data_IF_034175791028
#
_entry.id   IF_034175791028
#
_cell.length_a   1.000
_cell.length_b   1.000
_cell.length_c   1.000
_cell.angle_alpha   90.00
_cell.angle_beta   90.00
_cell.angle_gamma   90.00
#
_symmetry.space_group_name_H-M   'P 1'
#
loop_
_entity.id
_entity.type
_entity.pdbx_description
1 polymer ?
#
# COMPACT_ATOMS: atom_id res chain seq x y z
N UNK A 1 17.48 17.63 37.08
CA UNK A 1 16.90 16.47 37.62
C UNK A 1 15.17 16.43 36.61
N UNK A 2 14.94 17.30 36.36
CA UNK A 2 13.45 17.61 35.68
C UNK A 2 13.83 16.74 34.16
N UNK A 3 14.87 17.26 33.77
CA UNK A 3 14.99 16.50 32.23
C UNK A 3 15.44 15.21 32.21
N UNK A 4 15.96 14.45 33.41
CA UNK A 4 16.33 13.42 33.68
C UNK A 4 14.95 12.60 33.80
N UNK A 5 14.11 13.06 34.14
CA UNK A 5 12.44 12.46 34.60
C UNK A 5 11.93 12.56 33.05
N UNK A 6 11.96 13.24 32.31
CA UNK A 6 11.11 13.38 31.29
C UNK A 6 11.94 12.69 30.37
N UNK A 7 12.66 12.03 29.87
CA UNK A 7 13.67 10.83 29.27
C UNK A 7 13.41 9.99 29.47
N UNK A 8 12.99 9.80 30.48
CA UNK A 8 13.01 8.31 31.50
C UNK A 8 11.12 7.81 30.93
N UNK A 9 10.56 8.81 30.91
CA UNK A 9 8.94 8.77 30.98
C UNK A 9 8.49 8.70 29.53
N UNK A 10 9.76 9.28 28.75
CA UNK A 10 9.55 9.40 26.96
C UNK A 10 9.62 7.86 26.72
N UNK A 11 10.84 7.24 27.06
CA UNK A 11 11.06 6.23 26.76
C UNK A 11 9.76 4.83 27.42
N UNK A 12 9.62 5.12 28.15
CA UNK A 12 8.55 4.23 29.13
C UNK A 12 7.27 4.08 28.24
N UNK A 13 7.24 5.33 27.86
CA UNK A 13 5.59 5.51 26.61
C UNK A 13 6.15 4.62 25.63
N UNK A 14 7.38 4.95 24.91
CA UNK A 14 7.52 4.63 23.52
C UNK A 14 7.69 2.57 24.33
N UNK A 15 8.39 2.54 24.58
CA UNK A 15 7.93 0.46 25.27
C UNK A 15 6.92 0.08 25.50
N UNK A 16 6.23 0.95 26.27
CA UNK A 16 4.39 1.19 26.16
C UNK A 16 3.69 0.10 25.07
N UNK A 17 4.14 1.25 24.25
CA UNK A 17 3.47 1.46 22.95
C UNK A 17 3.58 0.26 21.71
N UNK A 18 4.83 0.16 22.26
CA UNK A 18 5.68 -0.68 20.87
C UNK A 18 5.14 -2.04 22.05
N UNK A 19 4.77 -2.35 23.09
CA UNK A 19 4.42 -4.07 23.59
C UNK A 19 2.95 -3.96 23.34
N UNK A 20 2.22 -3.41 23.23
CA UNK A 20 0.95 -3.22 23.02
C UNK A 20 1.01 -3.45 21.50
N UNK A 21 1.74 -2.52 20.64
CA UNK A 21 1.38 -2.80 19.68
C UNK A 21 1.88 -4.36 18.78
N UNK A 22 2.78 -5.29 19.27
CA UNK A 22 3.83 -5.97 19.11
C UNK A 22 2.81 -7.19 20.09
N UNK A 23 1.96 -7.31 20.52
CA UNK A 23 1.08 -8.56 21.36
C UNK A 23 0.43 -8.74 20.47
N UNK A 24 -0.01 -10.57 20.25
CA UNK A 24 -0.37 -11.26 19.53
C UNK A 24 -1.70 -10.53 18.29
N UNK A 25 -2.58 -9.86 19.00
CA UNK A 25 -4.11 -9.65 18.25
C UNK A 25 -3.34 -7.76 18.39
N UNK A 26 -2.20 -7.63 18.65
CA UNK A 26 -2.03 -6.16 18.88
C UNK A 26 -3.19 -4.58 18.77
N UNK A 27 -3.16 -3.88 19.78
CA UNK A 27 -4.31 -3.12 19.41
C UNK A 27 -3.65 -1.92 18.92
N UNK A 28 -3.46 -1.87 17.87
CA UNK A 28 -3.08 -1.03 17.46
C UNK A 28 -3.23 0.64 17.56
N UNK A 29 -4.78 0.75 17.86
CA UNK A 29 -5.50 1.91 18.01
C UNK A 29 -4.75 2.44 19.57
N UNK A 30 -4.91 1.44 20.40
CA UNK A 30 -4.18 1.59 22.10
C UNK A 30 -2.79 2.29 21.90
N UNK A 31 -1.93 1.90 21.03
CA UNK A 31 -0.50 1.89 21.02
C UNK A 31 -0.67 2.90 19.99
N UNK A 32 -0.93 3.39 19.67
CA UNK A 32 -1.29 4.90 17.98
C UNK A 32 -1.61 6.36 19.74
N UNK A 33 -2.42 5.86 20.36
CA UNK A 33 -2.44 7.05 21.39
C UNK A 33 -1.54 6.69 22.39
N UNK A 34 -1.02 6.09 23.10
CA UNK A 34 0.12 5.60 23.88
C UNK A 34 0.88 6.71 23.21
N UNK A 35 1.36 6.01 21.78
CA UNK A 35 2.57 6.80 21.09
C UNK A 35 2.51 7.99 20.82
N UNK A 36 1.25 8.64 20.63
CA UNK A 36 0.95 10.20 20.41
C UNK A 36 1.34 11.10 21.83
N UNK A 37 0.61 10.13 22.74
CA UNK A 37 1.17 10.91 24.33
C UNK A 37 2.59 10.85 24.58
N UNK A 38 3.15 10.21 24.24
CA UNK A 38 5.15 10.44 23.88
C UNK A 38 5.65 11.43 23.57
N UNK A 39 5.06 11.07 22.30
CA UNK A 39 5.66 12.43 21.00
C UNK A 39 5.13 13.77 21.57
N UNK A 40 3.55 14.14 21.96
CA UNK A 40 2.92 15.18 22.08
C UNK A 40 4.10 15.64 23.72
N UNK A 41 4.50 14.94 24.41
CA UNK A 41 4.56 15.30 25.85
C UNK A 41 6.42 15.37 25.34
N UNK A 42 7.13 14.81 24.71
CA UNK A 42 8.55 14.90 24.65
C UNK A 42 8.85 14.69 23.32
N UNK A 43 8.22 16.01 22.44
CA UNK A 43 8.35 15.74 20.65
C UNK A 43 10.52 15.30 20.72
N UNK A 44 11.28 16.26 21.40
CA UNK A 44 12.39 16.20 21.18
C UNK A 44 13.18 14.98 21.98
N UNK A 45 12.44 14.74 22.71
CA UNK A 45 13.24 13.16 23.48
C UNK A 45 13.53 11.70 22.47
N UNK A 46 14.69 10.94 22.98
CA UNK A 46 14.76 9.91 22.41
C UNK A 46 12.96 9.23 22.12
N UNK A 47 12.64 9.16 23.46
CA UNK A 47 11.57 8.45 23.36
C UNK A 47 10.34 8.81 22.58
N UNK A 48 10.15 10.65 22.74
CA UNK A 48 9.20 10.95 21.92
C UNK A 48 9.68 10.38 20.17
N UNK A 49 11.14 10.83 19.80
CA UNK A 49 10.72 10.54 18.30
C UNK A 49 11.16 9.00 17.93
N UNK A 50 11.13 7.73 18.84
CA UNK A 50 10.57 7.10 18.63
C UNK A 50 8.98 6.35 18.62
N UNK A 51 8.24 7.41 19.64
CA UNK A 51 7.19 7.21 19.47
C UNK A 51 6.25 7.47 18.18
N UNK A 52 7.16 8.61 17.47
CA UNK A 52 6.51 8.85 16.11
C UNK A 52 7.05 8.34 15.29
N UNK A 53 7.78 7.75 15.03
CA UNK A 53 8.57 6.52 13.89
C UNK A 53 7.61 5.30 14.68
N UNK A 54 6.51 4.86 15.35
CA UNK A 54 5.86 3.73 15.40
C UNK A 54 4.62 4.25 15.13
N UNK A 55 4.16 5.62 15.27
CA UNK A 55 2.88 6.19 14.70
C UNK A 55 3.07 6.04 13.33
N UNK A 56 4.30 6.66 12.66
CA UNK A 56 4.52 6.67 11.34
C UNK A 56 4.08 4.77 10.43
N UNK A 57 4.49 4.22 11.63
CA UNK A 57 3.98 2.82 11.01
C UNK A 57 3.69 1.94 11.04
N UNK A 58 2.35 2.19 12.29
CA UNK A 58 0.61 2.41 12.26
C UNK A 58 0.22 2.74 11.22
N UNK A 59 0.44 4.34 10.98
CA UNK A 59 -0.12 5.07 9.79
C UNK A 59 -0.09 4.45 8.57
N UNK A 60 0.73 3.94 8.47
CA UNK A 60 1.68 3.48 6.99
C UNK A 60 0.22 3.23 6.26
N UNK A 61 0.35 3.38 4.68
CA UNK A 61 -0.39 3.01 3.68
C UNK A 61 0.29 1.98 3.04
N UNK A 62 -0.76 0.60 3.16
CA UNK A 62 -0.44 -0.31 2.07
C UNK A 62 -1.21 -0.93 1.63
N UNK A 63 -0.93 -1.39 0.29
CA UNK A 63 -1.84 -1.96 -0.63
C UNK A 63 -1.40 -3.13 -1.51
N UNK A 64 -2.19 -4.11 -1.61
CA UNK A 64 -1.49 -5.77 -2.48
C UNK A 64 -2.72 -5.87 -3.25
N UNK A 65 -2.55 -5.90 -5.10
CA UNK A 65 -3.38 -6.54 -5.46
C UNK A 65 -3.13 -8.34 -5.95
N UNK A 66 -4.26 -8.94 -5.69
CA UNK A 66 -3.75 -10.02 -6.49
C UNK A 66 -5.27 -10.31 -7.22
N UNK A 67 -5.00 -11.21 -7.97
CA UNK A 67 -5.87 -11.06 -9.17
C UNK A 67 -5.73 -12.81 -10.45
N UNK A 68 -6.12 -13.40 -10.88
CA UNK A 68 -5.91 -14.51 -11.92
C UNK A 68 -5.34 -13.70 -13.27
N UNK A 69 -4.38 -14.29 -14.03
CA UNK A 69 -3.90 -14.07 -15.00
C UNK A 69 -4.85 -13.74 -16.06
N UNK A 70 -5.50 -14.72 -16.18
CA UNK A 70 -6.45 -15.11 -17.59
C UNK A 70 -7.75 -14.35 -16.73
N UNK A 71 -8.31 -14.04 -17.66
CA UNK A 71 -9.80 -13.08 -17.22
C UNK A 71 -10.43 -13.48 -18.50
N UNK A 72 -11.10 -14.86 -18.09
CA UNK A 72 -12.30 -15.55 -18.54
C UNK A 72 -13.78 -15.08 -18.21
N UNK A 73 -15.42 -15.18 -18.74
CA UNK A 73 -16.27 -15.11 -18.72
C UNK A 73 -17.15 -16.42 -17.75
N UNK A 74 -17.26 -16.23 -16.68
CA UNK A 74 -17.49 -14.85 -15.60
C UNK A 74 -16.17 -14.45 -15.20
N UNK A 75 -15.85 -12.98 -15.72
CA UNK A 75 -14.85 -12.00 -14.91
C UNK A 75 -14.07 -12.31 -13.49
N UNK A 76 -12.74 -12.37 -13.05
CA UNK A 76 -12.36 -12.88 -11.91
C UNK A 76 -13.12 -12.08 -11.41
N UNK A 77 -12.41 -11.73 -9.73
CA UNK A 77 -12.75 -10.82 -8.81
C UNK A 77 -11.23 -10.50 -8.64
N UNK A 78 -10.96 -9.32 -8.27
CA UNK A 78 -9.64 -8.60 -7.87
C UNK A 78 -9.41 -8.36 -6.52
N UNK A 79 -8.53 -9.16 -6.31
CA UNK A 79 -8.59 -8.97 -3.98
C UNK A 79 -7.45 -7.84 -3.92
N UNK A 80 -7.85 -6.94 -2.95
CA UNK A 80 -7.17 -6.18 -2.56
C UNK A 80 -6.85 -5.93 -1.27
N UNK A 81 -6.11 -6.77 -0.65
CA UNK A 81 -5.33 -6.08 0.75
C UNK A 81 -4.64 -5.16 1.20
N UNK A 82 -5.82 -4.71 2.18
CA UNK A 82 -5.30 -2.90 2.55
C UNK A 82 -4.88 -2.60 3.62
N UNK A 83 -4.25 -1.88 3.63
CA UNK A 83 -4.46 -0.78 5.17
C UNK A 83 -4.79 0.25 5.11
N UNK A 84 -4.75 1.51 5.85
CA UNK A 84 -4.90 2.80 5.59
C UNK A 84 -5.14 3.60 4.52
N UNK A 85 -5.69 2.98 3.35
CA UNK A 85 -6.34 3.56 2.50
C UNK A 85 -7.94 3.12 1.79
N UNK A 86 -8.24 4.40 1.41
CA UNK A 86 -10.05 4.51 1.21
C UNK A 86 -10.34 4.31 0.35
N UNK A 87 -9.58 4.39 -1.11
CA UNK A 87 -9.51 4.30 -2.76
C UNK A 87 -8.53 3.36 -3.21
N UNK A 88 -8.04 2.63 -4.00
CA UNK A 88 -7.79 2.03 -5.09
C UNK A 88 -7.78 2.22 -6.29
N UNK A 89 -7.20 2.48 -7.25
CA UNK A 89 -6.89 3.20 -8.64
C UNK A 89 -6.57 2.01 -9.33
N UNK A 90 -7.13 2.05 -10.69
CA UNK A 90 -6.47 0.46 -11.58
C UNK A 90 -6.24 1.08 -12.51
N UNK A 91 -5.39 0.67 -13.65
CA UNK A 91 -5.31 1.42 -15.02
C UNK A 91 -4.88 -0.10 -15.80
N UNK A 92 -5.47 -0.50 -17.10
CA UNK A 92 -5.07 -1.72 -17.58
C UNK A 92 -4.29 -0.55 -19.33
N UNK A 93 -3.44 -1.50 -19.38
CA UNK A 93 -2.32 -0.83 -20.45
C UNK A 93 -2.25 -1.89 -21.36
N UNK A 94 -2.40 -1.63 -22.72
CA UNK A 94 -2.20 -2.77 -23.48
C UNK A 94 -0.64 -3.46 -23.83
N UNK A 95 -0.57 -4.26 -23.94
CA UNK A 95 0.37 -5.14 -23.97
C UNK A 95 0.74 -5.34 -25.44
N UNK A 96 1.84 -5.65 -26.15
CA UNK A 96 2.03 -6.05 -27.71
C UNK A 96 2.76 -6.91 -27.37
N UNK A 97 2.51 -7.95 -28.22
CA UNK A 97 3.47 -9.27 -27.77
C UNK A 97 4.62 -9.23 -28.85
N UNK A 98 4.84 -8.71 -29.42
CA UNK A 98 5.46 -8.40 -30.65
C UNK A 98 7.22 -7.53 -29.62
N UNK A 99 6.64 -6.55 -29.11
CA UNK A 99 7.62 -5.65 -28.48
C UNK A 99 8.55 -6.80 -27.12
N UNK A 100 7.72 -7.93 -26.77
CA UNK A 100 8.34 -8.68 -25.93
C UNK A 100 9.35 -9.41 -26.73
N UNK A 101 8.92 -9.75 -27.56
CA UNK A 101 9.77 -10.84 -28.96
C UNK A 101 10.92 -9.91 -29.34
N UNK A 102 11.13 -8.86 -29.57
CA UNK A 102 12.19 -7.52 -29.59
C UNK A 102 12.66 -7.97 -28.05
N UNK A 103 12.30 -7.38 -27.05
CA UNK A 103 12.92 -7.07 -25.90
C UNK A 103 13.67 -7.85 -25.27
N UNK A 104 14.32 -9.17 -25.50
CA UNK A 104 14.99 -10.43 -24.74
C UNK A 104 14.60 -10.28 -23.44
N UNK A 105 13.57 -10.22 -22.83
CA UNK A 105 13.32 -10.27 -21.61
C UNK A 105 12.54 -11.79 -20.99
N UNK A 106 12.86 -12.46 -20.05
CA UNK A 106 12.26 -13.45 -19.52
C UNK A 106 11.09 -13.55 -19.40
N UNK A 107 10.39 -12.14 -19.21
CA UNK A 107 9.03 -12.54 -18.58
C UNK A 107 8.21 -10.88 -18.68
N UNK A 108 7.51 -10.62 -19.10
CA UNK A 108 6.34 -9.77 -19.08
C UNK A 108 6.42 -8.38 -17.78
N UNK A 109 6.37 -9.01 -16.82
CA UNK A 109 6.80 -8.48 -15.64
C UNK A 109 7.99 -7.77 -14.83
N UNK A 110 9.04 -8.63 -15.59
CA UNK A 110 10.70 -7.78 -15.42
C UNK A 110 10.82 -6.56 -16.15
N UNK A 111 10.37 -5.60 -15.41
CA UNK A 111 10.75 -4.43 -16.06
C UNK A 111 11.69 -3.84 -15.72
N UNK A 112 12.52 -3.16 -16.19
CA UNK A 112 13.59 -2.53 -16.20
C UNK A 112 13.13 -0.62 -15.59
N UNK A 113 13.67 -0.21 -14.68
CA UNK A 113 13.02 1.45 -14.65
C UNK A 113 12.52 2.33 -15.71
N UNK A 114 13.56 2.37 -16.95
CA UNK A 114 12.95 2.93 -18.43
C UNK A 114 11.53 2.53 -18.40
N UNK A 115 11.43 1.07 -19.19
CA UNK A 115 10.53 0.33 -19.19
C UNK A 115 8.91 0.57 -18.32
N UNK A 116 9.67 0.58 -16.51
CA UNK A 116 8.41 0.68 -16.00
C UNK A 116 7.45 2.02 -16.09
N UNK A 117 9.09 3.09 -16.12
CA UNK A 117 8.36 4.99 -16.37
C UNK A 117 7.45 4.81 -17.88
N UNK A 118 8.44 4.27 -18.97
CA UNK A 118 7.54 4.44 -20.09
C UNK A 118 6.00 4.05 -19.56
N UNK A 119 5.80 2.68 -18.98
CA UNK A 119 4.67 1.93 -18.77
C UNK A 119 3.90 2.89 -18.11
N UNK A 120 3.94 3.64 -16.89
CA UNK A 120 3.23 4.37 -16.49
C UNK A 120 2.67 5.81 -17.07
N UNK A 121 3.47 6.01 -17.93
CA UNK A 121 3.21 6.91 -19.36
C UNK A 121 2.31 6.81 -20.19
N UNK A 122 2.17 5.42 -20.26
CA UNK A 122 1.34 5.24 -21.42
C UNK A 122 -0.19 5.43 -21.26
N UNK A 123 -0.85 6.09 -22.25
CA UNK A 123 -2.46 6.03 -21.79
C UNK A 123 -2.84 4.80 -21.83
N UNK A 124 -3.80 4.45 -20.71
CA UNK A 124 -4.33 3.15 -20.38
C UNK A 124 -5.74 3.22 -21.40
N UNK A 125 -5.93 1.95 -21.58
CA UNK A 125 -7.34 1.85 -22.63
C UNK A 125 -8.82 1.56 -21.62
N UNK A 126 -8.10 1.60 -20.51
CA UNK A 126 -9.39 1.74 -19.81
C UNK A 126 -8.85 2.01 -17.74
N UNK A 127 -9.33 2.60 -17.33
CA UNK A 127 -9.11 3.51 -16.06
C UNK A 127 -10.32 3.21 -15.04
N UNK A 128 -10.23 2.96 -13.78
CA UNK A 128 -10.92 3.35 -12.73
C UNK A 128 -10.47 3.11 -11.42
N UNK A 129 -11.68 3.43 -10.63
CA UNK A 129 -11.24 3.31 -9.02
C UNK A 129 -12.27 2.68 -8.44
N UNK A 130 -11.81 2.16 -7.13
CA UNK A 130 -13.01 1.77 -6.29
C UNK A 130 -12.84 2.40 -4.84
N UNK A 131 -13.68 2.35 -4.36
CA UNK A 131 -13.63 3.10 -2.94
C UNK A 131 -13.26 1.60 -1.86
N UNK A 132 -12.79 1.87 -0.93
CA UNK A 132 -12.34 1.09 0.46
C UNK A 132 -13.03 1.33 1.54
N UNK A 133 -13.67 0.50 2.33
CA UNK A 133 -13.91 0.71 3.67
C UNK A 133 -12.42 1.31 4.61
N UNK A 134 -12.92 2.14 5.23
CA UNK A 134 -11.75 2.64 6.45
C UNK A 134 -11.59 1.58 7.39
N UNK A 135 -9.80 2.06 7.22
CA UNK A 135 -9.25 0.79 8.32
C UNK A 135 -9.08 1.85 9.75
N UNK A 136 -9.95 2.15 10.38
CA UNK A 136 -10.08 2.94 11.31
C UNK A 136 -9.05 2.31 12.65
N UNK A 137 -8.94 1.05 13.12
CA UNK A 137 -8.30 -0.38 14.05
C UNK A 137 -6.76 -0.32 13.31
N UNK A 138 -6.64 -0.09 12.15
CA UNK A 138 -5.05 -0.13 11.55
C UNK A 138 -5.19 -1.57 10.92
N UNK A 139 -6.29 -2.75 11.11
CA UNK A 139 -6.01 -3.33 10.77
C UNK A 139 -5.87 -3.79 9.51
N UNK A 140 -5.45 -5.06 8.50
CA UNK A 140 -5.54 -5.05 7.39
C UNK A 140 -6.72 -5.71 6.89
N UNK A 141 -7.08 -5.26 5.74
CA UNK A 141 -8.68 -6.14 5.54
C UNK A 141 -8.51 -5.96 3.42
N UNK A 142 -9.35 -7.21 3.34
CA UNK A 142 -8.85 -7.56 2.13
C UNK A 142 -10.58 -7.23 0.81
N UNK A 143 -10.71 -6.38 0.15
CA UNK A 143 -12.17 -6.33 -0.26
C UNK A 143 -11.98 -6.92 -1.98
N UNK A 144 -12.86 -7.45 -2.35
CA UNK A 144 -13.14 -7.96 -3.94
C UNK A 144 -14.02 -7.25 -4.56
N UNK A 145 -12.97 -6.43 -5.52
CA UNK A 145 -13.41 -5.75 -6.64
C UNK A 145 -13.85 -6.69 -8.42
N UNK A 146 -14.85 -6.39 -8.49
CA UNK A 146 -14.75 -6.93 -9.90
C UNK A 146 -14.15 -5.89 -10.66
N UNK A 147 -13.67 -7.41 -11.97
CA UNK A 147 -12.88 -6.76 -12.96
C UNK A 147 -13.56 -6.23 -13.80
N UNK A 148 -13.11 -5.17 -14.86
CA UNK A 148 -14.47 -4.90 -15.93
C UNK A 148 -14.58 -5.65 -17.21
N UNK A 149 -16.50 -5.74 -17.07
CA UNK A 149 -16.98 -6.31 -18.35
C UNK A 149 -16.53 -6.25 -19.89
N UNK A 150 -16.85 -5.31 -19.95
CA UNK A 150 -16.10 -4.28 -21.24
C UNK A 150 -14.21 -4.44 -21.43
N UNK A 151 -14.12 -4.93 -21.30
CA UNK A 151 -12.43 -5.69 -21.84
C UNK A 151 -12.28 -6.20 -22.89
N UNK A 152 -11.81 -5.39 -24.12
CA UNK A 152 -11.29 -6.70 -25.36
C UNK A 152 -10.57 -8.01 -25.55
N UNK A 153 -10.59 -9.00 -25.74
CA UNK A 153 -9.61 -9.52 -25.63
C UNK A 153 -8.14 -9.09 -25.79
N UNK A 154 -7.41 -9.60 -25.16
CA UNK A 154 -5.68 -9.07 -25.65
C UNK A 154 -5.17 -9.29 -24.27
N UNK A 155 -3.60 -9.02 -24.23
CA UNK A 155 -2.93 -8.69 -23.20
C UNK A 155 -2.64 -7.51 -22.48
N UNK A 156 -2.55 -7.58 -21.03
CA UNK A 156 -2.70 -6.32 -20.29
C UNK A 156 -1.53 -6.23 -19.52
N UNK A 157 -1.27 -5.00 -18.96
CA UNK A 157 -0.58 -4.49 -17.91
C UNK A 157 -1.91 -4.23 -16.87
N UNK A 158 -2.26 -4.68 -15.90
CA UNK A 158 -3.00 -3.73 -14.79
C UNK A 158 -1.54 -3.49 -13.51
N UNK A 159 -1.84 -1.90 -13.52
CA UNK A 159 -1.08 -1.03 -12.98
C UNK A 159 -1.98 -0.21 -11.52
N UNK A 160 -2.02 -0.72 -10.57
CA UNK A 160 -2.80 -0.31 -9.36
C UNK A 160 -2.17 0.43 -8.53
N UNK A 161 -2.85 1.45 -7.76
CA UNK A 161 -1.81 2.00 -6.81
C UNK A 161 -3.06 2.85 -5.85
N UNK A 162 -2.76 3.13 -4.92
CA UNK A 162 -3.64 3.92 -3.91
C UNK A 162 -3.55 5.49 -4.08
N UNK A 163 -3.01 6.03 -4.95
CA UNK A 163 -2.66 7.27 -4.96
C UNK A 163 -2.77 7.23 -6.88
N UNK A 164 -4.02 8.46 -7.44
CA UNK A 164 -4.56 8.80 -8.27
C UNK A 164 -3.49 9.26 -9.21
N UNK A 165 -2.24 9.90 -8.95
CA UNK A 165 -1.30 9.95 -9.68
C UNK A 165 -0.57 8.83 -10.63
N UNK A 166 -0.31 7.49 -9.47
CA UNK A 166 0.79 6.61 -10.09
C UNK A 166 1.94 6.79 -9.92
N UNK A 167 2.64 7.52 -9.15
CA UNK A 167 4.02 8.06 -8.73
C UNK A 167 4.78 6.31 -9.03
N UNK A 168 5.75 6.57 -9.44
CA UNK A 168 6.98 5.65 -9.82
C UNK A 168 7.16 4.47 -8.31
N UNK A 169 7.13 5.08 -7.23
CA UNK A 169 7.19 4.09 -6.00
C UNK A 169 5.97 3.81 -5.31
N UNK A 170 4.94 4.03 -5.70
CA UNK A 170 3.15 3.62 -5.23
C UNK A 170 2.43 2.86 -6.03
N UNK A 171 3.04 2.12 -6.48
CA UNK A 171 2.10 1.46 -7.58
C UNK A 171 2.31 0.04 -7.92
N UNK A 172 1.69 -0.86 -8.08
CA UNK A 172 1.92 -2.30 -7.93
C UNK A 172 1.64 -3.04 -9.45
N UNK A 173 2.35 -3.36 -10.35
CA UNK A 173 2.22 -3.94 -11.91
C UNK A 173 2.10 -4.83 -11.95
N UNK A 174 1.12 -6.09 -12.25
CA UNK A 174 1.10 -7.08 -13.15
C UNK A 174 0.70 -7.39 -14.27
N UNK A 175 0.63 -8.64 -14.87
CA UNK A 175 0.64 -9.15 -16.12
C UNK A 175 -0.18 -10.34 -16.40
#
# INVERSE_FOLDING_TARGET
DEHTGSVISSRALNELATAIYNQGSGDAVKAHEVASTGQNRFPESVGGRRCYNLIQRIEAKQARVTTERVWNNPRPTIDVSYRNITKMHFRLVPYRFDDYIKSARWSPEQLDTNARKSLLSTKPVLAWSADLPATADYKERVEKIMAPEDLASGSYYLITSGNKEFSETDNQISF
#
